data_IF_647249480859
#
_entry.id   IF_647249480859
#
_cell.length_a   1.000
_cell.length_b   1.000
_cell.length_c   1.000
_cell.angle_alpha   90.00
_cell.angle_beta   90.00
_cell.angle_gamma   90.00
#
_symmetry.space_group_name_H-M   'P 1'
#
loop_
_entity.id
_entity.type
_entity.pdbx_description
1 polymer ?
#
# COMPACT_ATOMS: atom_id res chain seq x y z
N UNK A 1 -17.44 -8.05 56.75
CA UNK A 1 -16.12 -8.48 57.04
C UNK A 1 -16.18 -9.43 56.01
N UNK A 2 -15.41 -9.70 54.65
CA UNK A 2 -14.77 -10.55 53.85
C UNK A 2 -14.15 -11.22 53.89
N UNK A 3 -13.93 -12.53 54.40
CA UNK A 3 -12.65 -13.14 54.78
C UNK A 3 -11.84 -13.53 53.03
N UNK A 4 -11.06 -12.62 53.38
CA UNK A 4 -9.99 -12.54 51.83
C UNK A 4 -9.02 -13.89 52.51
N UNK A 5 -9.16 -15.02 51.54
CA UNK A 5 -8.13 -16.42 51.66
C UNK A 5 -6.53 -16.25 51.21
N UNK A 6 -5.52 -15.90 52.08
CA UNK A 6 -4.08 -15.50 51.70
C UNK A 6 -3.56 -16.12 50.91
N UNK A 7 -4.00 -17.24 50.08
CA UNK A 7 -3.32 -17.91 49.08
C UNK A 7 -3.61 -17.31 47.52
N UNK A 8 -3.93 -16.16 47.53
CA UNK A 8 -4.05 -15.32 46.46
C UNK A 8 -2.51 -14.21 46.22
N UNK A 9 -1.47 -14.74 47.12
CA UNK A 9 -0.90 -13.61 47.57
C UNK A 9 0.83 -14.61 47.25
N UNK A 10 0.97 -15.62 46.46
CA UNK A 10 2.09 -15.64 46.20
C UNK A 10 2.50 -15.78 44.90
N UNK A 11 3.49 -15.58 44.32
CA UNK A 11 4.29 -15.13 43.08
C UNK A 11 4.34 -16.70 42.53
N UNK A 12 3.69 -16.93 41.35
CA UNK A 12 4.23 -18.05 41.00
C UNK A 12 5.32 -18.68 41.25
N UNK A 13 5.53 -19.68 41.69
CA UNK A 13 7.03 -20.56 42.01
C UNK A 13 7.94 -20.50 40.49
N UNK A 14 7.70 -20.78 39.25
CA UNK A 14 8.62 -20.91 38.04
C UNK A 14 9.48 -19.39 38.00
N UNK A 15 9.38 -18.16 38.36
CA UNK A 15 9.77 -17.28 38.13
C UNK A 15 11.24 -16.76 38.53
N UNK A 16 12.34 -18.06 39.21
CA UNK A 16 13.17 -17.63 39.45
C UNK A 16 14.20 -18.90 39.30
N UNK A 17 13.66 -19.57 38.30
CA UNK A 17 14.32 -20.83 37.52
C UNK A 17 14.69 -20.55 35.93
N UNK A 18 14.32 -19.52 35.65
CA UNK A 18 15.28 -19.19 33.89
C UNK A 18 16.92 -18.97 34.49
N UNK A 19 17.61 -20.37 34.05
CA UNK A 19 19.16 -19.96 34.32
C UNK A 19 19.70 -18.93 33.49
N UNK A 20 20.74 -18.74 34.46
CA UNK A 20 21.76 -17.31 33.65
C UNK A 20 22.13 -17.35 32.45
N UNK A 21 22.07 -16.73 31.74
CA UNK A 21 22.66 -17.39 29.83
C UNK A 21 23.91 -17.94 30.23
N UNK A 22 24.63 -18.58 29.95
CA UNK A 22 25.56 -18.92 29.96
C UNK A 22 26.16 -18.18 29.12
N UNK A 23 27.86 -17.37 29.68
CA UNK A 23 28.87 -16.66 28.96
C UNK A 23 28.96 -16.76 27.36
N UNK A 24 28.78 -18.10 27.25
CA UNK A 24 28.96 -18.37 25.81
C UNK A 24 28.02 -18.56 24.84
N UNK A 25 27.22 -18.76 25.18
CA UNK A 25 25.47 -18.17 24.05
C UNK A 25 25.30 -16.81 24.17
N UNK A 26 25.58 -15.93 24.82
CA UNK A 26 25.74 -15.10 24.83
C UNK A 26 27.10 -14.17 23.69
N UNK A 27 27.92 -14.86 23.97
CA UNK A 27 29.26 -14.42 23.10
C UNK A 27 28.45 -14.83 21.74
N UNK A 28 27.78 -16.31 21.06
CA UNK A 28 27.50 -16.80 20.42
C UNK A 28 26.12 -15.85 19.58
N UNK A 29 25.49 -15.19 20.26
CA UNK A 29 24.61 -14.74 19.78
C UNK A 29 25.00 -13.13 19.64
N UNK A 30 25.62 -12.72 19.84
CA UNK A 30 26.67 -11.06 19.55
C UNK A 30 27.54 -10.93 18.44
N UNK A 31 28.22 -12.59 18.37
CA UNK A 31 28.95 -12.81 16.88
C UNK A 31 28.43 -13.00 16.21
N UNK A 32 26.57 -13.47 15.91
CA UNK A 32 25.92 -13.84 14.90
C UNK A 32 25.73 -12.76 14.01
N UNK A 33 26.45 -12.38 12.61
CA UNK A 33 26.58 -11.09 11.85
C UNK A 33 25.39 -10.36 11.81
N UNK A 34 25.10 -9.34 12.09
CA UNK A 34 23.47 -8.80 11.48
C UNK A 34 23.25 -8.91 10.47
N UNK A 35 21.68 -8.85 10.26
CA UNK A 35 20.60 -9.34 9.29
C UNK A 35 20.92 -8.61 8.01
N UNK A 36 22.27 -10.05 7.15
CA UNK A 36 22.71 -8.84 5.54
C UNK A 36 21.50 -8.70 5.40
N UNK A 37 22.20 -7.61 4.26
CA UNK A 37 20.64 -6.46 4.11
C UNK A 37 20.28 -7.90 2.72
N UNK A 38 19.34 -8.90 3.03
CA UNK A 38 18.93 -9.96 2.75
C UNK A 38 18.37 -9.51 1.04
N UNK A 39 18.92 -10.24 -0.35
CA UNK A 39 18.48 -10.19 -1.57
C UNK A 39 16.82 -9.52 -1.58
N UNK A 40 16.38 -10.17 -0.82
CA UNK A 40 14.73 -9.49 -0.81
C UNK A 40 14.44 -8.05 -0.51
N UNK A 41 15.17 -7.32 0.60
CA UNK A 41 15.48 -5.97 1.10
C UNK A 41 15.84 -5.08 -0.30
N UNK A 42 16.56 -5.81 -0.76
CA UNK A 42 17.33 -5.03 -2.21
C UNK A 42 16.40 -5.58 -3.40
N UNK A 43 15.19 -6.21 -3.57
CA UNK A 43 14.26 -6.69 -4.71
C UNK A 43 13.10 -5.10 -3.97
N UNK A 44 12.96 -5.47 -2.68
CA UNK A 44 11.36 -4.36 -2.59
C UNK A 44 12.29 -2.63 -2.81
N UNK A 45 13.56 -2.44 -2.54
CA UNK A 45 14.41 -1.61 -3.09
C UNK A 45 14.00 -1.01 -4.57
N UNK A 46 14.20 -2.18 -5.18
CA UNK A 46 14.28 -2.40 -6.83
C UNK A 46 12.65 -2.47 -7.29
N UNK A 47 11.99 -2.81 -6.93
CA UNK A 47 10.37 -2.99 -7.31
C UNK A 47 10.11 -0.97 -6.80
N UNK A 48 10.35 -0.45 -5.69
CA UNK A 48 9.93 0.76 -5.39
C UNK A 48 10.88 1.51 -6.57
N UNK A 49 11.90 1.51 -7.25
CA UNK A 49 12.30 2.46 -7.64
C UNK A 49 11.88 2.10 -9.16
N UNK A 50 11.49 1.00 -9.98
CA UNK A 50 10.93 0.14 -10.67
C UNK A 50 9.73 1.05 -10.97
N UNK A 51 8.73 1.05 -10.20
CA UNK A 51 7.93 1.65 -9.58
C UNK A 51 7.47 3.20 -9.90
N UNK A 52 8.42 3.63 -8.72
CA UNK A 52 8.66 5.24 -9.48
C UNK A 52 9.24 5.58 -10.63
N UNK A 53 10.15 4.80 -11.14
CA UNK A 53 10.59 4.81 -12.75
C UNK A 53 9.38 5.13 -13.87
N UNK A 54 8.36 4.07 -13.06
CA UNK A 54 7.28 4.34 -13.93
C UNK A 54 6.46 5.29 -13.93
N UNK A 55 6.32 5.78 -12.64
CA UNK A 55 5.94 7.14 -12.25
C UNK A 55 6.37 8.25 -13.57
N UNK A 56 7.59 8.45 -13.49
CA UNK A 56 8.53 9.50 -13.77
C UNK A 56 7.81 9.38 -15.47
N UNK A 57 7.70 7.89 -16.09
CA UNK A 57 7.49 7.66 -17.39
C UNK A 57 6.29 8.29 -17.77
N UNK A 58 5.96 8.38 -16.87
CA UNK A 58 4.13 8.71 -17.59
C UNK A 58 4.15 10.00 -17.73
N UNK A 59 4.75 10.98 -17.42
CA UNK A 59 5.48 12.50 -17.89
C UNK A 59 5.50 12.88 -19.13
N UNK A 60 5.72 12.55 -20.42
CA UNK A 60 6.15 13.20 -21.64
C UNK A 60 5.43 12.82 -22.64
N UNK A 61 4.64 13.78 -23.64
CA UNK A 61 4.05 13.35 -25.13
C UNK A 61 5.07 12.81 -26.05
N UNK A 62 4.29 11.76 -26.29
CA UNK A 62 4.75 11.14 -27.96
C UNK A 62 4.99 9.38 -27.91
N UNK A 63 4.65 8.88 -28.48
CA UNK A 63 3.62 7.63 -28.74
C UNK A 63 4.21 5.85 -29.25
N UNK A 64 3.73 5.64 -28.92
CA UNK A 64 3.87 4.10 -29.26
C UNK A 64 4.80 2.77 -28.77
N UNK A 65 4.23 1.97 -28.12
CA UNK A 65 4.72 0.91 -28.05
C UNK A 65 5.38 0.00 -27.30
N UNK A 66 6.27 -0.22 -26.02
CA UNK A 66 6.69 -0.73 -25.46
C UNK A 66 6.46 -1.35 -24.37
N UNK A 67 6.13 -3.16 -24.32
CA UNK A 67 6.12 -3.72 -23.14
C UNK A 67 7.11 -4.82 -23.49
N UNK A 68 8.15 -4.57 -22.11
CA UNK A 68 8.90 -5.46 -22.00
C UNK A 68 9.37 -6.01 -20.95
N UNK A 69 8.93 -6.05 -20.15
CA UNK A 69 9.13 -6.73 -18.70
C UNK A 69 8.00 -7.15 -17.68
N UNK A 70 8.31 -8.44 -16.78
CA UNK A 70 8.14 -9.21 -15.40
C UNK A 70 6.47 -9.53 -15.35
N UNK A 71 5.59 -8.50 -15.83
CA UNK A 71 3.96 -8.74 -15.85
C UNK A 71 3.44 -9.92 -16.05
N UNK A 72 4.19 -10.84 -16.60
CA UNK A 72 3.77 -12.36 -17.72
C UNK A 72 2.86 -12.97 -16.79
N UNK A 73 3.08 -13.16 -15.52
CA UNK A 73 2.67 -13.85 -14.58
C UNK A 73 1.11 -13.86 -14.31
N UNK A 74 0.44 -12.53 -14.66
CA UNK A 74 -0.87 -12.16 -14.80
C UNK A 74 -1.79 -13.00 -15.79
N UNK A 75 -0.87 -12.85 -16.68
CA UNK A 75 -1.85 -13.91 -18.09
C UNK A 75 -2.46 -15.23 -17.61
N UNK A 76 -2.00 -15.90 -17.19
CA UNK A 76 -1.70 -16.94 -16.68
C UNK A 76 -3.21 -17.43 -15.72
N UNK A 77 -3.23 -16.18 -15.08
CA UNK A 77 -4.56 -16.73 -14.34
C UNK A 77 -5.81 -16.75 -14.92
N UNK A 78 -5.41 -15.68 -15.93
CA UNK A 78 -6.86 -15.44 -17.05
C UNK A 78 -7.39 -16.92 -17.45
N UNK A 79 -5.64 -17.97 -17.87
CA UNK A 79 -6.39 -18.88 -18.69
C UNK A 79 -7.17 -19.93 -17.72
N UNK A 80 -6.93 -19.68 -16.26
CA UNK A 80 -7.30 -20.38 -15.26
C UNK A 80 -9.04 -20.04 -15.35
N UNK A 81 -9.26 -18.83 -15.03
CA UNK A 81 -10.81 -18.28 -14.84
C UNK A 81 -11.46 -18.87 -16.27
N UNK A 82 -11.25 -18.87 -17.02
CA UNK A 82 -12.10 -19.05 -18.68
C UNK A 82 -12.48 -20.34 -18.40
N UNK A 83 -11.70 -21.35 -17.92
CA UNK A 83 -11.82 -22.90 -17.81
C UNK A 83 -13.01 -23.53 -16.65
N UNK A 84 -13.15 -22.59 -15.85
CA UNK A 84 -14.18 -22.44 -14.90
C UNK A 84 -15.89 -21.82 -15.13
N UNK A 85 -16.07 -21.19 -16.21
CA UNK A 85 -17.05 -20.65 -16.53
C UNK A 85 -17.74 -22.00 -17.42
N UNK A 86 -19.28 -21.73 -17.31
CA UNK A 86 -20.28 -22.85 -18.29
C UNK A 86 -19.85 -22.65 -19.84
N UNK A 87 -20.55 -23.87 -21.35
CA UNK A 87 -20.15 -23.22 -22.37
C UNK A 87 -21.34 -22.91 -22.85
N UNK A 88 -22.11 -21.76 -22.30
CA UNK A 88 -22.96 -21.42 -22.75
C UNK A 88 -23.03 -20.18 -23.25
N UNK A 89 -21.53 -19.07 -23.13
CA UNK A 89 -21.56 -18.02 -23.25
C UNK A 89 -20.47 -18.05 -24.57
N UNK A 90 -21.23 -18.25 -25.53
CA UNK A 90 -20.46 -17.92 -27.66
C UNK A 90 -19.82 -16.67 -27.69
N UNK A 91 -18.57 -17.05 -27.73
CA UNK A 91 -17.13 -15.68 -28.24
C UNK A 91 -17.78 -15.49 -29.45
N UNK A 92 -18.41 -14.55 -29.73
CA UNK A 92 -18.27 -14.28 -31.50
C UNK A 92 -16.63 -13.80 -32.32
N UNK A 93 -15.84 -14.68 -33.01
CA UNK A 93 -15.15 -14.23 -33.48
C UNK A 93 -14.63 -14.76 -34.74
N UNK A 94 -15.40 -13.34 -35.14
CA UNK A 94 -14.78 -13.61 -37.04
C UNK A 94 -14.81 -11.50 -37.42
N UNK A 95 -13.46 -11.70 -38.25
CA UNK A 95 -13.34 -10.93 -39.11
C UNK A 95 -12.85 -11.74 -40.81
N UNK A 96 -13.77 -11.89 -41.99
CA UNK A 96 -13.63 -12.51 -42.65
C UNK A 96 -12.19 -11.50 -43.23
N UNK A 97 -11.26 -12.24 -43.53
CA UNK A 97 -10.10 -11.81 -44.74
C UNK A 97 -9.71 -12.41 -45.75
N UNK A 98 -10.23 -12.12 -46.92
CA UNK A 98 -10.86 -12.71 -48.07
C UNK A 98 -9.14 -12.67 -49.13
N UNK A 99 -8.83 -13.35 -49.82
CA UNK A 99 -7.54 -13.38 -50.28
C UNK A 99 -8.15 -13.26 -51.63
N UNK A 100 -7.66 -12.61 -52.78
CA UNK A 100 -8.09 -12.39 -54.14
C UNK A 100 -6.80 -12.81 -55.33
N UNK A 101 -6.54 -13.76 -55.92
CA UNK A 101 -5.68 -14.28 -56.66
C UNK A 101 -5.97 -14.49 -58.00
N UNK A 102 -5.35 -12.82 -59.20
CA UNK A 102 -6.42 -13.05 -60.30
C UNK A 102 -7.43 -12.33 -60.37
N UNK A 103 -8.53 -11.76 -59.07
CA UNK A 103 -9.18 -10.87 -59.50
C UNK A 103 -10.80 -12.08 -59.27
N UNK A 104 -10.40 -13.62 -59.23
CA UNK A 104 -11.53 -14.06 -58.55
C UNK A 104 -10.82 -14.84 -56.82
N UNK A 105 -12.08 -14.72 -55.54
CA UNK A 105 -12.03 -15.07 -54.49
C UNK A 105 -11.78 -16.22 -54.35
N UNK A 106 -11.03 -17.07 -53.53
CA UNK A 106 -10.19 -18.20 -53.51
C UNK A 106 -10.12 -18.76 -52.34
N UNK A 107 -10.20 -17.81 -51.01
CA UNK A 107 -10.72 -18.62 -49.74
C UNK A 107 -10.99 -17.71 -48.74
N UNK A 108 -11.90 -17.37 -47.90
CA UNK A 108 -12.14 -16.47 -46.81
C UNK A 108 -11.62 -17.11 -45.61
N UNK A 109 -10.51 -16.64 -44.92
CA UNK A 109 -10.21 -17.43 -43.69
C UNK A 109 -10.60 -16.38 -42.64
N UNK A 110 -10.84 -16.77 -41.42
CA UNK A 110 -11.33 -16.05 -40.19
C UNK A 110 -10.31 -16.01 -39.19
N UNK A 111 -9.79 -14.93 -38.90
CA UNK A 111 -8.77 -14.47 -38.21
C UNK A 111 -9.38 -13.31 -36.64
N UNK A 112 -9.16 -14.17 -35.70
CA UNK A 112 -9.85 -13.72 -34.19
C UNK A 112 -8.64 -12.62 -34.01
N UNK A 113 -8.46 -11.47 -34.33
CA UNK A 113 -7.82 -10.23 -33.45
C UNK A 113 -9.30 -9.25 -32.69
N UNK A 114 -8.61 -9.70 -31.44
CA UNK A 114 -9.28 -8.74 -30.54
C UNK A 114 -8.32 -7.46 -30.38
N UNK A 115 -9.11 -6.12 -31.25
CA UNK A 115 -8.32 -4.85 -30.78
C UNK A 115 -9.28 -3.54 -29.72
N UNK A 116 -8.04 -2.68 -28.99
CA UNK A 116 -8.35 -1.77 -28.76
C UNK A 116 -8.86 -0.51 -29.70
N UNK A 117 -9.55 0.72 -29.10
CA UNK A 117 -9.52 1.93 -30.05
C UNK A 117 -9.39 3.18 -29.25
N UNK A 118 -8.36 3.90 -28.77
CA UNK A 118 -8.69 4.88 -28.37
C UNK A 118 -8.02 5.55 -29.41
N UNK A 119 -9.34 7.47 -29.58
CA UNK A 119 -8.99 8.33 -30.42
C UNK A 119 -10.77 8.07 -31.81
N UNK A 120 -11.59 7.24 -31.62
CA UNK A 120 -12.94 7.53 -32.79
C UNK A 120 -12.94 6.02 -32.67
N UNK A 121 -13.24 5.05 -32.35
CA UNK A 121 -14.41 4.25 -31.86
C UNK A 121 -14.48 2.99 -31.50
N UNK A 122 -15.41 2.70 -30.43
CA UNK A 122 -16.05 1.58 -29.64
C UNK A 122 -15.33 0.39 -29.32
N UNK A 123 -14.82 0.24 -28.54
CA UNK A 123 -14.74 -1.30 -28.00
C UNK A 123 -15.66 -1.31 -26.29
N UNK A 124 -16.29 -2.04 -26.54
CA UNK A 124 -16.84 -2.73 -25.15
C UNK A 124 -16.38 -4.38 -25.08
N UNK A 125 -15.35 -4.29 -24.06
CA UNK A 125 -15.49 -4.97 -22.70
C UNK A 125 -15.58 -4.43 -21.76
N UNK A 126 -17.08 -4.50 -21.04
CA UNK A 126 -17.00 -3.40 -20.19
C UNK A 126 -16.22 -2.95 -18.87
N UNK A 127 -15.82 -4.44 -18.59
CA UNK A 127 -15.34 -4.45 -17.05
C UNK A 127 -13.82 -4.60 -17.60
N UNK A 128 -13.07 -4.16 -18.54
CA UNK A 128 -11.37 -4.19 -18.59
C UNK A 128 -10.88 -2.82 -17.94
N UNK A 129 -11.64 -2.09 -18.26
CA UNK A 129 -11.01 -0.32 -17.96
C UNK A 129 -11.37 -0.29 -16.65
N UNK A 130 -12.15 -0.61 -16.12
CA UNK A 130 -12.77 -0.91 -14.58
C UNK A 130 -11.90 -1.55 -14.00
N UNK A 131 -11.22 -3.22 -13.95
CA UNK A 131 -10.35 -3.68 -13.27
C UNK A 131 -8.95 -2.91 -13.27
N UNK A 132 -8.28 -2.39 -14.50
CA UNK A 132 -7.53 -1.73 -14.98
C UNK A 132 -7.35 -0.50 -13.70
N UNK A 133 -8.80 0.46 -13.64
CA UNK A 133 -8.53 1.48 -12.95
C UNK A 133 -8.11 1.37 -11.78
N UNK A 134 -9.14 0.12 -11.14
CA UNK A 134 -8.99 -0.89 -10.02
C UNK A 134 -7.26 -0.74 -9.30
N UNK A 135 -6.44 -1.22 -10.81
CA UNK A 135 -5.38 -1.61 -10.12
C UNK A 135 -4.37 -0.15 -10.10
N UNK A 136 -5.03 0.52 -10.83
CA UNK A 136 -4.62 1.96 -10.75
C UNK A 136 -4.43 2.71 -9.40
N UNK A 137 -5.84 2.54 -8.86
CA UNK A 137 -6.33 2.84 -7.62
C UNK A 137 -5.36 2.44 -6.38
N UNK A 138 -5.23 1.06 -6.68
CA UNK A 138 -4.25 0.22 -5.58
C UNK A 138 -2.65 0.43 -5.53
N UNK A 139 -2.27 1.12 -6.66
CA UNK A 139 -1.36 1.49 -6.45
C UNK A 139 -0.65 2.75 -6.22
N UNK A 140 -1.88 3.55 -6.70
CA UNK A 140 -1.56 4.73 -5.77
C UNK A 140 -1.84 4.62 -4.00
N UNK A 141 -2.85 3.93 -3.61
CA UNK A 141 -2.62 3.66 -1.88
C UNK A 141 -1.41 2.86 -1.64
N UNK A 142 -0.51 2.03 -2.48
CA UNK A 142 0.17 1.35 -2.25
C UNK A 142 1.59 2.59 -2.21
N UNK A 143 1.89 3.31 -3.05
CA UNK A 143 2.80 4.51 -3.21
C UNK A 143 2.42 5.82 -2.34
N UNK A 144 1.41 6.00 -2.09
CA UNK A 144 0.44 7.17 -0.93
C UNK A 144 1.05 6.86 0.36
N UNK A 145 0.95 5.36 0.50
CA UNK A 145 1.09 4.74 2.02
C UNK A 145 2.56 4.58 2.48
N UNK A 146 3.55 3.77 1.37
CA UNK A 146 4.75 4.31 1.58
C UNK A 146 5.65 5.56 2.01
N UNK A 147 5.18 6.51 1.29
CA UNK A 147 5.52 7.80 1.32
C UNK A 147 5.24 8.47 2.57
N UNK A 148 3.68 8.32 2.80
CA UNK A 148 3.74 8.92 4.22
C UNK A 148 4.30 7.80 5.44
N UNK A 149 4.03 6.71 5.39
CA UNK A 149 5.83 6.02 6.16
C UNK A 149 7.03 6.56 6.18
N UNK A 150 7.22 6.71 5.41
CA UNK A 150 8.59 6.98 4.76
C UNK A 150 8.80 8.48 5.74
N UNK A 151 7.92 9.22 5.49
CA UNK A 151 7.83 10.82 5.96
C UNK A 151 7.35 10.70 7.42
N UNK A 152 6.80 9.88 8.04
CA UNK A 152 5.91 9.62 8.87
C UNK A 152 6.46 9.43 10.50
N UNK A 153 7.49 8.14 9.97
CA UNK A 153 9.30 7.78 10.87
C UNK A 153 10.06 8.82 11.46
N UNK A 154 10.61 9.96 10.54
CA UNK A 154 11.25 11.07 11.26
C UNK A 154 10.57 11.84 11.93
N UNK A 155 9.09 12.70 11.71
CA UNK A 155 7.91 13.03 12.32
C UNK A 155 7.16 12.80 13.88
N UNK A 156 7.61 11.28 13.57
CA UNK A 156 6.82 10.34 14.84
C UNK A 156 8.16 10.68 15.73
N UNK A 157 9.68 10.21 16.09
CA UNK A 157 10.38 10.90 16.51
C UNK A 157 10.20 12.13 17.16
N UNK A 158 10.35 12.88 16.64
CA UNK A 158 10.20 14.63 16.97
C UNK A 158 8.64 14.40 17.54
N UNK A 159 7.88 14.20 17.49
CA UNK A 159 6.72 13.97 18.20
C UNK A 159 6.55 13.21 19.41
N UNK A 160 7.12 12.46 19.90
CA UNK A 160 7.65 11.38 20.84
C UNK A 160 8.05 11.99 22.38
N UNK A 161 7.52 12.68 23.16
CA UNK A 161 7.88 12.80 24.44
C UNK A 161 9.52 11.91 25.00
N UNK A 162 9.55 10.72 24.44
CA UNK A 162 11.02 10.05 25.05
C UNK A 162 11.68 10.11 23.97
N UNK A 163 11.82 10.16 22.67
CA UNK A 163 13.19 10.75 22.09
C UNK A 163 13.21 11.78 21.63
N UNK A 164 12.20 12.75 21.53
CA UNK A 164 12.85 14.23 21.39
C UNK A 164 13.71 15.38 21.81
N UNK A 165 14.01 16.06 21.46
CA UNK A 165 15.62 16.85 21.77
C UNK A 165 15.24 17.88 22.56
N UNK A 166 13.97 18.59 22.35
CA UNK A 166 13.57 19.74 23.41
C UNK A 166 11.96 19.71 22.74
N UNK A 167 11.39 20.28 24.28
CA UNK A 167 9.98 20.34 24.95
C UNK A 167 9.10 21.27 24.11
N UNK A 168 9.89 22.77 23.39
CA UNK A 168 9.00 22.95 22.46
C UNK A 168 8.95 22.54 21.23
N UNK A 169 10.10 21.98 20.62
CA UNK A 169 9.93 21.13 19.51
C UNK A 169 9.11 19.96 19.23
N UNK A 170 9.25 19.29 20.03
CA UNK A 170 7.87 18.37 20.52
C UNK A 170 6.58 18.89 20.57
N UNK A 171 6.17 19.96 21.13
CA UNK A 171 5.05 20.69 21.00
C UNK A 171 4.54 21.15 19.51
N UNK A 172 5.37 21.84 19.23
CA UNK A 172 5.84 22.30 17.20
C UNK A 172 5.20 21.51 16.28
N UNK A 173 6.44 19.88 16.76
CA UNK A 173 5.47 18.95 15.67
C UNK A 173 4.48 18.49 15.79
N UNK A 174 4.17 18.42 17.21
CA UNK A 174 2.65 17.85 17.51
C UNK A 174 1.37 18.90 16.79
N UNK A 175 1.34 20.23 17.14
CA UNK A 175 0.71 21.34 16.55
C UNK A 175 0.86 21.07 15.17
N UNK A 176 1.49 20.68 14.40
CA UNK A 176 1.47 20.80 13.33
C UNK A 176 1.16 19.37 12.39
N UNK A 177 1.39 18.17 12.84
CA UNK A 177 1.01 17.15 12.91
C UNK A 177 -0.97 16.61 12.95
N UNK A 178 -1.50 17.69 13.96
CA UNK A 178 -2.97 17.90 14.58
C UNK A 178 -3.21 19.22 13.43
N UNK A 179 -2.38 20.05 12.45
CA UNK A 179 -2.95 20.91 11.76
C UNK A 179 -3.13 20.15 10.19
N UNK A 180 -1.98 19.17 10.13
CA UNK A 180 -2.18 18.40 8.79
C UNK A 180 -3.58 17.32 8.64
N UNK A 181 -3.61 16.65 10.26
CA UNK A 181 -4.92 15.46 10.25
C UNK A 181 -6.19 16.80 10.29
N UNK A 182 -6.48 17.78 10.29
CA UNK A 182 -7.79 18.48 10.51
C UNK A 182 -8.19 19.25 8.66
N UNK A 183 -7.25 19.14 8.07
CA UNK A 183 -7.78 19.09 6.71
C UNK A 183 -7.66 17.75 5.81
N UNK A 184 -8.95 17.23 5.16
CA UNK A 184 -9.28 16.52 4.32
C UNK A 184 -8.51 16.11 3.00
N UNK A 185 -8.62 14.76 3.00
CA UNK A 185 -7.37 14.29 1.64
C UNK A 185 -7.98 15.18 0.52
N UNK A 186 -9.26 14.97 0.54
CA UNK A 186 -9.63 15.66 -0.77
C UNK A 186 -9.75 17.04 -0.95
N UNK A 187 -9.12 17.89 -0.08
CA UNK A 187 -8.35 19.60 -0.28
C UNK A 187 -6.82 18.83 -0.42
N UNK A 188 -6.48 17.98 -0.12
CA UNK A 188 -4.93 18.03 -0.54
C UNK A 188 -5.06 17.34 -1.91
N UNK A 189 -5.54 16.63 -2.32
CA UNK A 189 -5.99 16.57 -3.68
C UNK A 189 -6.78 17.57 -4.75
N UNK A 190 -6.97 18.52 -4.24
CA UNK A 190 -7.77 19.79 -5.08
C UNK A 190 -6.47 20.58 -5.29
N UNK A 191 -5.65 20.84 -4.24
CA UNK A 191 -4.43 21.08 -4.04
C UNK A 191 -3.26 21.06 -5.24
N UNK A 192 -3.00 19.29 -5.12
CA UNK A 192 -2.18 18.99 -5.79
C UNK A 192 -2.62 18.69 -7.27
N UNK A 193 -4.07 18.86 -7.79
CA UNK A 193 -4.85 19.36 -8.83
C UNK A 193 -4.34 20.54 -9.56
N UNK A 194 -4.03 21.42 -8.73
CA UNK A 194 -3.80 22.80 -9.33
C UNK A 194 -2.63 23.16 -9.29
N UNK A 195 -1.50 22.47 -8.63
CA UNK A 195 -0.67 22.56 -8.57
C UNK A 195 0.70 21.57 -10.15
N UNK A 196 0.50 20.48 -10.22
CA UNK A 196 0.49 18.77 -10.56
C UNK A 196 -0.07 18.99 -11.97
N UNK A 197 -1.48 19.06 -11.37
CA UNK A 197 -2.63 18.79 -12.57
C UNK A 197 -3.31 17.30 -12.57
N UNK A 198 -4.02 17.02 -13.40
CA UNK A 198 -4.83 16.25 -13.39
C UNK A 198 -4.12 14.27 -13.38
N UNK A 199 -4.48 13.68 -13.05
CA UNK A 199 -4.17 12.05 -12.83
C UNK A 199 -3.82 11.19 -11.82
N UNK A 200 -3.26 10.17 -11.45
CA UNK A 200 -2.52 8.91 -10.66
C UNK A 200 -1.77 10.10 -9.92
N UNK A 201 -0.59 10.61 -10.52
CA UNK A 201 0.25 10.82 -9.23
C UNK A 201 -0.24 12.16 -8.70
N UNK A 202 -0.74 12.74 -9.14
CA UNK A 202 -1.85 14.05 -7.80
C UNK A 202 -2.82 13.25 -6.48
N UNK A 203 -3.17 12.31 -7.08
CA UNK A 203 -3.43 11.33 -5.85
C UNK A 203 -2.70 10.53 -4.99
N UNK A 204 -1.81 10.00 -5.61
CA UNK A 204 -0.38 9.61 -4.91
C UNK A 204 -0.04 10.71 -3.78
N UNK A 205 0.61 11.71 -4.30
CA UNK A 205 0.79 13.53 -2.81
C UNK A 205 -0.80 13.12 -2.55
N UNK A 206 -1.71 13.76 -2.66
CA UNK A 206 -2.60 13.77 -2.22
C UNK A 206 -3.08 12.90 -0.66
N UNK A 207 -3.01 11.53 -1.13
CA UNK A 207 -2.33 10.38 0.25
C UNK A 207 -1.65 10.22 0.76
N UNK A 208 -0.42 10.63 0.22
CA UNK A 208 0.37 10.62 1.09
C UNK A 208 0.45 11.85 2.09
N UNK A 209 0.41 12.75 1.88
CA UNK A 209 0.15 14.03 2.78
C UNK A 209 -0.93 13.79 3.40
N UNK A 210 -1.72 13.18 3.07
CA UNK A 210 -3.52 13.27 4.10
C UNK A 210 -3.63 12.19 5.19
N UNK A 211 -2.28 11.22 4.62
CA UNK A 211 -1.68 10.16 5.83
C UNK A 211 -0.60 10.07 6.90
N UNK A 212 0.07 11.49 6.54
CA UNK A 212 1.23 11.93 7.26
C UNK A 212 1.42 12.02 8.57
N UNK A 213 -0.28 13.25 8.69
CA UNK A 213 -0.89 13.59 9.90
C UNK A 213 -0.68 12.29 10.79
N UNK A 214 -1.46 11.32 10.79
CA UNK A 214 -2.22 10.80 11.56
C UNK A 214 -1.23 9.53 12.00
N UNK A 215 -0.49 9.18 10.46
CA UNK A 215 0.27 8.26 10.84
C UNK A 215 1.75 8.24 11.89
N UNK A 216 2.37 9.63 11.69
CA UNK A 216 2.84 10.18 12.34
C UNK A 216 2.25 10.37 14.01
N UNK A 217 1.79 10.60 14.08
CA UNK A 217 0.50 10.51 15.49
C UNK A 217 0.40 9.44 15.89
N UNK A 218 0.25 8.70 15.65
CA UNK A 218 -0.01 6.70 15.95
C UNK A 218 1.43 6.06 16.03
N UNK A 219 2.41 6.64 15.09
CA UNK A 219 4.05 6.00 15.52
C UNK A 219 4.65 6.55 17.02
N UNK A 220 4.07 8.33 16.92
CA UNK A 220 4.82 8.68 18.21
C UNK A 220 3.79 8.36 19.33
N UNK A 221 3.10 7.88 19.53
CA UNK A 221 2.33 7.24 20.85
C UNK A 221 2.81 5.75 20.94
N UNK A 222 3.14 5.04 19.85
CA UNK A 222 3.33 3.61 20.09
C UNK A 222 5.18 3.97 20.54
N UNK A 223 5.83 4.81 19.67
CA UNK A 223 7.38 5.09 20.70
C UNK A 223 7.01 5.71 22.14
N UNK A 224 5.86 6.47 22.57
CA UNK A 224 5.96 7.21 23.80
C UNK A 224 5.65 5.70 24.69
N UNK A 225 4.73 4.59 24.24
CA UNK A 225 4.41 3.47 25.24
C UNK A 225 5.34 2.38 25.26
N UNK A 226 6.51 2.71 25.12
CA UNK A 226 7.66 1.31 25.52
C UNK A 226 8.01 1.50 26.28
N UNK A 227 8.12 0.29 26.99
CA UNK A 227 8.65 0.22 28.35
C UNK A 227 10.62 0.53 28.17
N UNK A 228 10.81 1.45 29.40
CA UNK A 228 12.10 2.13 29.45
C UNK A 228 12.87 0.45 30.09
N UNK A 229 12.27 -0.46 30.54
CA UNK A 229 13.55 -1.38 31.19
C UNK A 229 14.35 -1.67 29.79
N UNK A 230 14.06 -2.22 29.35
CA UNK A 230 15.22 -2.95 27.81
C UNK A 230 16.25 -1.69 27.23
N UNK A 231 15.52 -0.59 28.24
CA UNK A 231 16.07 1.24 27.21
C UNK A 231 17.02 1.25 28.28
N UNK A 232 16.89 1.51 29.35
CA UNK A 232 17.81 1.26 30.69
C UNK A 232 18.63 0.23 30.31
N UNK A 233 18.46 -0.65 30.34
CA UNK A 233 19.18 -1.98 30.29
C UNK A 233 20.84 -2.08 29.67
N UNK A 234 20.50 -1.65 27.99
CA UNK A 234 20.98 -1.17 27.00
C UNK A 234 21.94 0.08 27.34
N UNK A 235 21.51 1.28 27.80
CA UNK A 235 22.07 1.81 28.36
C UNK A 235 23.02 1.68 29.33
N UNK A 236 23.17 1.13 29.80
CA UNK A 236 23.71 0.54 31.14
C UNK A 236 25.34 -0.08 30.55
N UNK A 237 25.09 -1.18 29.57
CA UNK A 237 26.75 -1.11 29.04
C UNK A 237 27.22 -0.40 27.80
N UNK A 238 26.95 1.06 27.92
CA UNK A 238 27.52 2.19 27.67
C UNK A 238 27.34 2.33 26.23
N UNK A 239 26.47 1.83 25.80
CA UNK A 239 25.57 1.95 24.34
C UNK A 239 25.58 3.06 23.90
N UNK A 240 26.14 4.40 22.87
CA UNK A 240 25.38 5.58 22.32
C UNK A 240 23.93 5.55 22.10
N UNK A 241 23.56 6.71 21.99
CA UNK A 241 22.12 6.82 21.93
C UNK A 241 21.84 6.42 20.74
N UNK A 242 22.21 6.36 19.77
CA UNK A 242 21.32 5.96 18.23
C UNK A 242 21.53 3.79 18.69
N UNK A 243 22.60 3.81 19.05
CA UNK A 243 22.70 2.30 19.26
C UNK A 243 21.59 1.81 20.25
N UNK A 244 20.80 2.76 21.45
CA UNK A 244 20.12 2.46 21.98
C UNK A 244 18.96 2.58 21.56
N UNK A 245 18.71 3.33 20.38
CA UNK A 245 17.42 3.55 19.77
C UNK A 245 17.20 2.67 18.44
N UNK A 246 18.25 2.03 17.72
CA UNK A 246 18.32 0.91 17.22
C UNK A 246 18.00 -0.44 17.73
N UNK A 247 18.63 -0.57 18.93
CA UNK A 247 18.30 -1.88 19.71
C UNK A 247 17.24 -2.35 20.94
N UNK A 248 16.65 -1.02 21.66
CA UNK A 248 15.77 -1.27 22.57
C UNK A 248 14.38 -0.47 22.29
N UNK A 249 14.50 0.58 21.42
CA UNK A 249 13.47 1.62 21.21
C UNK A 249 12.78 0.53 19.88
N UNK A 250 13.31 0.94 18.58
CA UNK A 250 12.92 0.48 17.18
C UNK A 250 12.28 -1.10 17.66
N UNK A 251 12.74 -2.24 18.21
CA UNK A 251 11.94 -3.59 18.16
C UNK A 251 10.89 -3.43 18.65
N UNK A 252 10.83 -2.48 19.89
CA UNK A 252 9.58 -2.56 20.73
C UNK A 252 8.69 -1.82 19.97
N UNK A 253 8.80 -1.09 18.88
CA UNK A 253 7.62 0.11 18.09
C UNK A 253 7.17 -0.68 16.46
N UNK A 254 8.19 -1.60 15.93
CA UNK A 254 8.16 -1.65 14.98
C UNK A 254 6.54 -2.46 14.53
N UNK A 255 6.45 -3.62 15.52
CA UNK A 255 5.27 -4.40 15.13
C UNK A 255 3.73 -3.46 14.95
N UNK A 256 3.72 -2.37 16.48
CA UNK A 256 3.19 -0.90 16.16
C UNK A 256 2.85 -0.45 14.49
N UNK A 257 4.38 -0.20 14.28
CA UNK A 257 4.47 0.72 12.88
C UNK A 257 3.46 -0.31 11.67
N UNK A 258 4.06 -1.69 11.96
CA UNK A 258 3.80 -2.21 10.46
C UNK A 258 2.07 -2.50 10.77
N UNK A 259 1.10 -3.05 11.99
CA UNK A 259 0.08 -2.79 12.19
C UNK A 259 -0.79 -1.68 11.12
N UNK A 260 -0.06 -0.29 11.87
CA UNK A 260 -1.11 0.75 11.56
C UNK A 260 -0.54 0.94 10.20
N UNK A 261 0.94 0.82 9.58
CA UNK A 261 0.83 0.71 8.18
C UNK A 261 0.06 0.02 6.94
N UNK A 262 -0.24 -1.08 7.68
CA UNK A 262 -0.85 -2.07 6.96
C UNK A 262 -2.75 -1.53 7.20
N UNK A 263 -3.24 -0.61 8.16
CA UNK A 263 -4.09 -0.36 8.39
C UNK A 263 -4.48 1.10 7.31
N UNK A 264 -3.54 2.01 7.58
CA UNK A 264 -3.56 2.79 6.34
C UNK A 264 -3.97 2.82 4.58
N UNK A 265 -2.56 1.71 4.71
CA UNK A 265 -3.00 1.01 3.13
C UNK A 265 -3.77 0.90 2.90
N UNK A 266 -5.28 0.19 3.57
CA UNK A 266 -6.26 -0.36 3.60
C UNK A 266 -7.35 0.93 3.14
N UNK A 267 -7.27 2.16 4.43
CA UNK A 267 -7.94 2.99 4.22
C UNK A 267 -7.81 3.71 3.58
N UNK A 268 -6.30 3.98 2.53
CA UNK A 268 -6.07 4.78 1.77
C UNK A 268 -6.57 4.02 0.10
N UNK A 269 -6.72 2.91 0.06
CA UNK A 269 -7.34 2.50 -0.92
C UNK A 269 -8.42 2.61 -1.35
N UNK A 270 -9.42 3.01 0.11
CA UNK A 270 -10.54 3.36 -0.22
C UNK A 270 -10.31 4.82 -0.19
N UNK A 271 -9.54 5.80 0.10
CA UNK A 271 -9.79 7.09 0.14
C UNK A 271 -9.12 7.33 -1.71
N UNK A 272 -8.27 6.88 -2.25
CA UNK A 272 -8.11 7.10 -3.59
C UNK A 272 -9.27 6.97 -4.97
N UNK A 273 -10.06 6.08 -3.95
CA UNK A 273 -11.59 6.21 -4.45
C UNK A 273 -12.48 7.24 -4.70
N UNK A 274 -12.40 7.80 -3.72
CA UNK A 274 -12.78 9.50 -3.74
C UNK A 274 -12.23 10.30 -4.32
N UNK A 275 -10.55 10.46 -4.42
CA UNK A 275 -9.67 11.14 -5.24
C UNK A 275 -9.92 10.96 -6.32
N UNK A 276 -10.25 9.87 -7.12
CA UNK A 276 -10.46 9.70 -8.28
C UNK A 276 -11.13 10.77 -8.93
N UNK A 277 -12.82 10.60 -8.06
CA UNK A 277 -13.62 11.80 -8.79
C UNK A 277 -13.10 13.41 -8.73
N UNK A 278 -12.41 13.82 -7.77
CA UNK A 278 -12.04 15.25 -8.10
C UNK A 278 -10.82 15.13 -9.26
N UNK A 279 -10.81 14.40 -10.48
CA UNK A 279 -9.33 14.45 -10.60
C UNK A 279 -8.32 13.27 -10.56
N UNK A 280 -7.89 13.26 -9.58
CA UNK A 280 -6.98 12.06 -9.48
C UNK A 280 -6.45 10.67 -9.97
N UNK A 281 -7.72 10.45 -11.02
CA UNK A 281 -7.87 9.20 -11.65
C UNK A 281 -8.30 7.99 -11.01
N UNK A 282 -7.68 6.99 -11.09
CA UNK A 282 -8.20 5.63 -11.01
C UNK A 282 -9.89 5.19 -11.09
N UNK A 283 -10.29 4.27 -10.60
CA UNK A 283 -11.60 3.65 -10.75
C UNK A 283 -12.43 4.70 -9.86
N UNK A 284 -11.97 5.62 -9.43
CA UNK A 284 -12.87 6.95 -9.19
C UNK A 284 -13.17 8.00 -10.27
N UNK A 285 -12.44 7.94 -10.96
CA UNK A 285 -12.01 9.05 -12.48
C UNK A 285 -13.43 8.09 -12.99
N UNK A 286 -13.50 6.99 -13.13
CA UNK A 286 -14.27 6.27 -14.58
C UNK A 286 -15.81 6.35 -13.69
N UNK A 287 -15.64 6.50 -12.31
CA UNK A 287 -17.42 6.40 -11.41
C UNK A 287 -17.54 8.16 -11.76
N UNK A 288 -16.99 8.70 -11.72
CA UNK A 288 -17.09 10.17 -12.33
C UNK A 288 -17.77 10.28 -13.74
N UNK A 289 -16.94 9.69 -14.79
CA UNK A 289 -17.32 9.90 -15.86
C UNK A 289 -18.76 9.04 -16.38
N UNK A 290 -19.08 8.27 -15.52
CA UNK A 290 -20.30 7.20 -15.91
C UNK A 290 -21.50 7.80 -15.30
N UNK A 291 -21.18 8.39 -14.09
CA UNK A 291 -22.18 8.95 -13.95
C UNK A 291 -22.43 10.37 -14.34
N UNK A 292 -21.72 11.53 -15.02
CA UNK A 292 -21.56 12.19 -15.51
C UNK A 292 -22.40 11.64 -17.22
N UNK A 293 -22.29 10.69 -17.48
CA UNK A 293 -22.93 10.43 -19.11
C UNK A 293 -24.53 9.20 -18.44
N UNK A 294 -25.05 9.18 -17.43
CA UNK A 294 -25.46 8.57 -16.87
C UNK A 294 -25.84 6.97 -17.11
N UNK A 295 -24.83 6.68 -17.01
CA UNK A 295 -24.61 5.33 -17.94
C UNK A 295 -24.54 4.35 -16.61
N UNK A 296 -25.55 4.61 -15.53
CA UNK A 296 -25.55 3.84 -14.16
C UNK A 296 -25.63 2.48 -14.06
N UNK A 297 -25.77 1.15 -15.29
CA UNK A 297 -25.24 -0.24 -15.21
C UNK A 297 -23.71 0.13 -14.70
N UNK A 298 -22.93 1.47 -15.50
CA UNK A 298 -21.70 0.80 -15.70
C UNK A 298 -20.68 1.55 -13.91
N UNK A 299 -21.78 2.64 -13.59
CA UNK A 299 -21.38 3.21 -11.94
C UNK A 299 -21.68 1.44 -11.62
N UNK A 300 -22.31 1.23 -11.53
CA UNK A 300 -23.05 0.12 -10.48
C UNK A 300 -21.72 -1.52 -10.30
N UNK A 301 -21.52 -1.56 -11.94
CA UNK A 301 -20.27 -2.65 -12.28
C UNK A 301 -19.06 -2.10 -11.67
N UNK A 302 -18.57 -0.70 -11.66
CA UNK A 302 -17.70 -0.36 -11.31
C UNK A 302 -17.53 -0.05 -9.72
N UNK A 303 -18.78 0.20 -9.26
CA UNK A 303 -18.55 0.33 -7.72
C UNK A 303 -18.54 -1.00 -7.00
N UNK A 304 -19.20 -2.07 -7.74
CA UNK A 304 -19.04 -3.69 -7.34
C UNK A 304 -17.37 -4.05 -7.30
N UNK A 305 -17.05 -4.05 -8.91
CA UNK A 305 -15.52 -4.07 -8.51
C UNK A 305 -14.92 -3.88 -7.82
N UNK A 306 -15.26 -2.41 -7.39
CA UNK A 306 -14.33 -1.89 -6.21
C UNK A 306 -14.57 -2.28 -5.12
N UNK A 307 -15.55 -2.24 -4.29
CA UNK A 307 -16.00 -3.52 -3.15
C UNK A 307 -15.55 -4.81 -3.27
N UNK A 308 -15.46 -6.06 -4.09
CA UNK A 308 -14.92 -6.85 -4.18
C UNK A 308 -13.41 -6.55 -3.83
N UNK A 309 -12.85 -5.65 -4.83
CA UNK A 309 -11.15 -5.56 -4.31
C UNK A 309 -10.58 -4.76 -3.25
N UNK A 310 -11.42 -3.94 -2.83
CA UNK A 310 -11.67 -3.71 -1.32
C UNK A 310 -11.38 -4.61 0.15
N UNK A 311 -12.30 -5.63 -0.66
CA UNK A 311 -13.12 -6.72 0.46
C UNK A 311 -11.81 -8.02 0.30
N UNK A 312 -11.18 -8.09 -0.87
CA UNK A 312 -9.93 -9.17 -1.14
C UNK A 312 -9.11 -8.21 -0.35
N UNK A 313 -8.92 -6.69 -0.41
CA UNK A 313 -7.70 -6.25 0.34
C UNK A 313 -7.82 -6.12 1.79
N UNK A 314 -8.65 -5.95 2.61
CA UNK A 314 -8.95 -6.19 3.66
C UNK A 314 -8.66 -7.30 4.54
N UNK A 315 -9.12 -8.51 3.46
CA UNK A 315 -9.12 -10.01 4.00
C UNK A 315 -7.83 -9.93 4.08
N UNK A 316 -6.52 -10.19 3.03
CA UNK A 316 -5.58 -9.97 2.65
C UNK A 316 -4.80 -9.09 3.90
N UNK A 317 -5.04 -8.39 4.21
CA UNK A 317 -4.54 -7.32 5.20
C UNK A 317 -4.62 -8.21 6.56
N UNK A 318 -6.12 -8.50 6.59
CA UNK A 318 -5.79 -9.15 8.33
C UNK A 318 -5.20 -10.76 8.42
N UNK A 319 -5.12 -10.99 7.08
CA UNK A 319 -4.21 -12.22 7.11
C UNK A 319 -2.55 -12.14 7.71
N UNK A 320 -2.40 -10.79 6.84
CA UNK A 320 -0.95 -10.40 7.28
C UNK A 320 -1.04 -9.98 8.79
N UNK A 321 -1.35 -9.30 9.37
CA UNK A 321 -1.58 -8.76 10.87
C UNK A 321 -1.64 -9.95 11.58
N UNK A 322 -2.37 -10.94 11.59
CA UNK A 322 -2.66 -12.11 12.09
C UNK A 322 -1.30 -13.24 12.03
N UNK A 323 -0.44 -12.87 11.10
CA UNK A 323 0.79 -13.57 10.86
C UNK A 323 2.00 -13.15 11.69
N UNK A 324 1.94 -11.84 11.68
CA UNK A 324 3.29 -10.90 11.93
C UNK A 324 3.04 -10.07 13.60
N UNK A 325 1.97 -10.62 13.79
CA UNK A 325 1.82 -9.64 15.09
C UNK A 325 0.86 -11.12 16.23
#
# INVERSE_FOLDING_TARGET
MANLNPSVLRPPADASTKKPFEPNEVRERLLNPLPQVTFRGMMIGLVLIGILSWSLSAVGPGPANRVTSVFDPFIAVGNLILRMLPPEFEVDRSREVSISVFGQEVASFTIAASTINVFGNETQIGWLPIVSATFETIQMAIIGTLLAVVMSLPLSLLAARNTSPHPTLYQTIRLVLNFMRSIPELVYALLFVAAVGLGPFTGVLALAFGSVGSLSRVFSEAIEQIDPAPVNAVRATGASGIQTFIYSVMPQAIPLFISYSIIYFESNVRHATILGYVGAGGVGFLLFKYTGTSDYDKVLGAALVLVVAVTIIDRFSSWLRQRFI
#
